data_IF_912674734759
#
_entry.id   IF_912674734759
#
_cell.length_a   1.000
_cell.length_b   1.000
_cell.length_c   1.000
_cell.angle_alpha   90.00
_cell.angle_beta   90.00
_cell.angle_gamma   90.00
#
_symmetry.space_group_name_H-M   'P 1'
#
loop_
_entity.id
_entity.type
_entity.pdbx_description
1 polymer ?
#
# COMPACT_ATOMS: atom_id res chain seq x y z
N UNK A 1 96.23 21.96 -5.57
CA UNK A 1 96.19 20.80 -4.46
C UNK A 1 94.53 20.53 -4.39
N UNK A 2 94.30 19.84 -5.10
CA UNK A 2 93.16 18.64 -4.75
C UNK A 2 92.87 18.55 -3.21
N UNK A 3 91.28 18.89 -4.12
CA UNK A 3 89.93 18.29 -2.57
C UNK A 3 88.75 17.83 -3.61
N UNK A 4 89.14 16.60 -3.63
CA UNK A 4 87.90 15.57 -4.19
C UNK A 4 86.77 15.35 -3.02
N UNK A 5 85.29 15.80 -3.50
CA UNK A 5 84.25 15.51 -3.13
C UNK A 5 82.90 15.49 -3.82
N UNK A 6 83.04 14.20 -3.93
CA UNK A 6 81.66 13.30 -4.22
C UNK A 6 80.79 13.45 -3.20
N UNK A 7 79.88 14.23 -3.24
CA UNK A 7 78.42 13.82 -2.34
C UNK A 7 77.63 13.56 -3.26
N UNK A 8 77.13 12.22 -3.10
CA UNK A 8 76.20 11.26 -3.93
C UNK A 8 74.45 12.14 -3.55
N UNK A 9 74.04 12.27 -5.09
CA UNK A 9 72.46 12.86 -4.90
C UNK A 9 72.00 11.82 -4.41
N UNK A 10 71.31 12.04 -3.38
CA UNK A 10 70.18 11.12 -3.08
C UNK A 10 68.60 11.58 -3.40
N UNK A 11 68.83 11.01 -4.52
CA UNK A 11 66.93 11.20 -5.57
C UNK A 11 66.31 10.83 -4.30
N UNK A 12 65.96 12.06 -3.54
CA UNK A 12 64.42 11.79 -2.69
C UNK A 12 63.33 11.16 -3.64
N UNK A 13 62.77 10.10 -4.16
CA UNK A 13 61.90 9.69 -4.53
C UNK A 13 60.77 10.30 -3.29
N UNK A 14 60.16 11.74 -3.26
CA UNK A 14 59.01 12.06 -2.44
C UNK A 14 57.98 12.42 -3.86
N UNK A 15 57.12 11.80 -4.09
CA UNK A 15 55.79 12.32 -4.60
C UNK A 15 55.27 11.07 -5.13
N UNK A 16 55.19 10.16 -3.55
CA UNK A 16 53.30 9.12 -3.46
C UNK A 16 52.86 9.94 -3.25
N UNK A 17 52.22 10.93 -4.25
CA UNK A 17 51.02 12.09 -4.33
C UNK A 17 49.83 10.59 -3.33
N UNK A 18 49.53 10.30 -2.06
CA UNK A 18 48.65 9.32 -1.61
C UNK A 18 47.41 10.35 -2.18
N UNK A 19 46.72 9.67 -3.09
CA UNK A 19 45.56 9.58 -3.59
C UNK A 19 44.50 9.27 -2.32
N UNK A 20 44.61 10.33 -1.03
CA UNK A 20 43.23 10.13 -0.42
C UNK A 20 42.28 10.10 -1.13
N UNK A 21 41.55 8.62 -1.44
CA UNK A 21 40.55 8.38 -1.57
C UNK A 21 39.40 9.24 -0.11
N UNK A 22 39.17 10.48 -0.43
CA UNK A 22 38.30 10.84 0.23
C UNK A 22 36.73 9.96 0.17
N UNK A 23 36.83 8.32 0.10
CA UNK A 23 35.49 7.91 0.50
C UNK A 23 34.63 9.12 1.33
N UNK A 24 33.56 9.88 0.65
CA UNK A 24 32.48 10.28 1.43
C UNK A 24 31.57 9.30 1.71
N UNK A 25 32.07 8.40 2.63
CA UNK A 25 30.89 7.28 2.65
C UNK A 25 29.87 7.99 3.07
N UNK A 26 29.60 8.93 3.46
CA UNK A 26 27.75 9.64 3.08
C UNK A 26 27.40 10.12 2.16
N UNK A 27 27.85 9.86 0.92
CA UNK A 27 27.20 10.36 -0.41
C UNK A 27 26.79 8.72 -1.35
N UNK A 28 26.98 8.35 -0.87
CA UNK A 28 26.67 6.89 -2.19
C UNK A 28 25.53 6.30 -2.31
N UNK A 29 24.91 6.29 -0.75
CA UNK A 29 23.71 5.84 -0.92
C UNK A 29 22.39 6.62 -1.50
N UNK A 30 21.56 5.64 -2.02
CA UNK A 30 20.51 6.18 -2.69
C UNK A 30 19.47 6.65 -1.18
N UNK A 31 19.04 8.02 -1.55
CA UNK A 31 17.75 8.71 -0.46
C UNK A 31 17.02 8.44 -0.59
N UNK A 32 16.04 7.52 -0.01
CA UNK A 32 14.80 6.74 0.18
C UNK A 32 13.72 7.53 1.08
N UNK A 33 12.28 7.78 0.87
CA UNK A 33 11.84 8.40 1.64
C UNK A 33 10.89 7.53 1.57
N UNK A 34 9.76 7.32 2.99
CA UNK A 34 8.48 6.80 3.07
C UNK A 34 7.49 7.51 3.84
N UNK A 35 6.57 7.60 3.13
CA UNK A 35 5.51 9.16 3.44
C UNK A 35 4.41 8.06 3.61
N UNK A 36 3.74 8.32 5.05
CA UNK A 36 2.73 8.04 5.44
C UNK A 36 1.59 8.82 5.51
N UNK A 37 0.57 8.31 4.50
CA UNK A 37 -0.75 9.47 3.92
C UNK A 37 -2.16 8.86 4.91
N UNK A 38 -2.62 9.63 5.53
CA UNK A 38 -3.47 9.48 6.38
C UNK A 38 -3.56 8.05 7.55
N UNK A 39 -4.25 8.06 8.20
CA UNK A 39 -4.67 7.33 9.55
C UNK A 39 -3.78 5.64 9.34
N UNK A 40 -4.30 5.13 8.45
CA UNK A 40 -3.78 4.29 8.40
C UNK A 40 -2.07 4.28 7.50
N UNK A 41 -2.00 5.21 6.75
CA UNK A 41 -0.63 5.04 6.60
C UNK A 41 0.16 5.82 7.34
N UNK A 42 -0.17 6.52 8.45
CA UNK A 42 0.82 7.15 9.34
C UNK A 42 0.81 5.30 10.87
N UNK A 43 -0.02 4.72 10.74
CA UNK A 43 0.05 3.54 11.40
C UNK A 43 1.57 2.27 10.81
N UNK A 44 1.20 2.73 9.54
CA UNK A 44 2.14 1.63 8.65
C UNK A 44 3.62 2.56 9.38
N UNK A 45 4.31 3.82 9.15
CA UNK A 45 4.82 4.32 9.42
C UNK A 45 5.44 4.09 10.81
N UNK A 46 4.92 4.49 11.95
CA UNK A 46 4.72 3.93 13.32
C UNK A 46 5.46 2.56 13.08
N UNK A 47 4.98 1.49 13.11
CA UNK A 47 5.61 0.07 12.56
C UNK A 47 7.07 -0.10 12.21
N UNK A 48 6.68 0.62 10.96
CA UNK A 48 8.65 0.94 10.37
C UNK A 48 9.11 1.34 11.14
N UNK A 49 9.04 2.47 11.94
CA UNK A 49 9.79 3.02 12.86
C UNK A 49 9.93 2.55 13.84
N UNK A 50 9.13 1.35 14.51
CA UNK A 50 9.33 0.78 15.53
C UNK A 50 9.82 -0.58 15.69
N UNK A 51 10.30 -0.86 14.35
CA UNK A 51 10.88 -2.42 13.99
C UNK A 51 12.17 -1.87 12.77
N UNK A 52 12.91 -0.47 13.33
CA UNK A 52 13.89 0.01 12.96
C UNK A 52 14.75 -0.08 11.45
N UNK A 53 13.86 -0.06 10.54
CA UNK A 53 13.79 0.21 9.12
C UNK A 53 14.52 1.24 8.89
N UNK A 54 15.91 0.94 8.59
CA UNK A 54 17.70 1.65 8.40
C UNK A 54 17.77 2.00 7.23
N UNK A 55 18.35 3.42 6.77
CA UNK A 55 18.26 4.29 5.66
C UNK A 55 17.30 4.47 4.93
N UNK A 56 16.25 4.75 5.53
CA UNK A 56 14.96 5.89 4.87
C UNK A 56 14.67 6.90 5.48
N UNK A 57 14.32 7.95 5.17
CA UNK A 57 13.47 9.34 6.18
C UNK A 57 11.85 8.68 6.23
N UNK A 58 11.25 8.97 7.07
CA UNK A 58 10.08 9.23 7.19
C UNK A 58 9.07 10.42 7.54
N UNK A 59 8.18 10.45 6.93
CA UNK A 59 7.08 11.36 7.12
C UNK A 59 5.83 10.61 7.18
N UNK A 60 5.10 11.40 7.44
CA UNK A 60 3.92 11.57 8.30
C UNK A 60 2.83 12.58 7.52
N UNK A 61 2.00 12.25 7.40
CA UNK A 61 0.76 13.27 5.92
C UNK A 61 -0.45 13.13 6.84
N UNK A 62 -1.07 13.92 7.49
CA UNK A 62 -2.57 13.75 7.64
C UNK A 62 -3.30 15.10 7.55
N UNK A 63 -4.58 15.39 7.15
CA UNK A 63 -6.29 16.19 7.53
C UNK A 63 -6.32 16.44 8.98
N UNK A 64 -5.70 15.30 9.55
CA UNK A 64 -5.92 15.06 10.87
C UNK A 64 -4.80 15.65 12.05
N UNK A 65 -5.15 17.02 12.43
CA UNK A 65 -4.13 17.29 13.50
C UNK A 65 -3.84 16.38 14.56
N UNK A 66 -4.55 15.84 15.23
CA UNK A 66 -4.83 14.59 16.76
C UNK A 66 -4.22 13.46 16.32
N UNK A 67 -4.91 13.06 15.09
CA UNK A 67 -4.19 11.69 14.30
C UNK A 67 -2.45 11.84 14.66
N UNK A 68 -2.07 12.81 13.51
CA UNK A 68 -0.90 13.28 13.15
C UNK A 68 0.26 13.48 13.97
N UNK A 69 -0.46 13.74 15.18
CA UNK A 69 0.34 14.35 16.60
C UNK A 69 0.54 12.69 17.29
N UNK A 70 0.00 11.54 16.77
CA UNK A 70 0.53 10.49 17.37
C UNK A 70 1.42 9.53 16.50
N UNK A 71 1.79 10.26 14.99
CA UNK A 71 2.65 9.47 14.36
C UNK A 71 4.34 10.02 14.77
N UNK A 72 4.72 8.83 14.91
CA UNK A 72 6.46 9.19 14.99
C UNK A 72 7.49 9.07 14.06
N UNK A 73 7.05 9.68 12.89
CA UNK A 73 7.56 9.78 11.92
C UNK A 73 8.26 11.39 12.28
N UNK A 74 10.05 11.79 11.93
CA UNK A 74 10.05 13.34 12.76
C UNK A 74 9.59 14.24 12.01
N UNK A 75 9.14 13.97 10.56
CA UNK A 75 8.86 15.05 9.87
C UNK A 75 7.30 14.88 9.57
N UNK A 76 6.58 15.75 10.23
CA UNK A 76 4.95 15.58 10.42
C UNK A 76 4.72 17.04 9.55
N UNK A 77 3.46 16.65 8.19
CA UNK A 77 2.87 17.48 7.17
C UNK A 77 1.19 17.52 7.68
N UNK A 78 1.00 18.41 8.33
CA UNK A 78 -0.30 18.52 8.49
C UNK A 78 -1.12 19.18 6.76
N UNK A 79 -1.66 18.84 5.99
CA UNK A 79 -1.98 19.25 5.06
C UNK A 79 -3.61 19.42 4.86
N UNK A 80 -4.06 21.10 4.46
CA UNK A 80 -5.73 21.11 4.11
C UNK A 80 -5.92 21.82 5.51
N UNK A 81 -5.29 22.86 6.16
CA UNK A 81 -5.05 23.40 7.26
C UNK A 81 -6.69 24.34 7.22
N UNK A 82 -6.94 25.02 6.00
CA UNK A 82 -7.97 25.80 5.47
C UNK A 82 -9.35 25.37 5.49
N UNK A 83 -9.15 24.14 4.96
CA UNK A 83 -10.20 23.39 4.20
C UNK A 83 -10.42 22.52 5.24
N UNK A 84 -9.64 21.48 5.85
CA UNK A 84 -10.22 20.67 6.96
C UNK A 84 -10.62 21.38 8.39
N UNK A 85 -9.21 22.50 8.46
CA UNK A 85 -9.34 22.84 10.34
C UNK A 85 -8.63 22.33 11.16
N UNK A 86 -7.92 20.86 10.74
CA UNK A 86 -7.48 19.32 11.35
C UNK A 86 -8.21 18.83 12.34
N UNK A 87 -9.62 18.62 11.62
CA UNK A 87 -10.74 17.81 11.67
C UNK A 87 -10.55 16.42 10.50
N UNK A 88 -9.97 16.87 10.20
CA UNK A 88 -9.69 15.36 8.83
C UNK A 88 -10.84 15.54 7.51
N UNK A 89 -10.78 14.76 6.86
CA UNK A 89 -11.64 14.41 5.63
C UNK A 89 -12.81 13.96 5.45
N UNK A 90 -12.99 13.86 6.37
CA UNK A 90 -14.66 12.85 7.22
C UNK A 90 -14.83 11.71 5.59
N UNK A 91 -14.09 10.82 5.51
CA UNK A 91 -14.31 10.22 4.35
C UNK A 91 -14.46 9.76 3.24
N UNK A 92 -14.46 11.89 3.11
CA UNK A 92 -14.73 11.99 1.26
C UNK A 92 -13.04 12.27 0.89
N UNK A 93 -12.61 11.35 -0.16
CA UNK A 93 -11.08 11.86 -0.96
C UNK A 93 -11.34 12.84 -1.57
N UNK A 94 -12.55 13.11 -2.34
CA UNK A 94 -12.43 14.88 -2.93
C UNK A 94 -11.69 15.92 -1.75
N UNK A 95 -11.78 15.88 -0.77
CA UNK A 95 -11.65 16.85 0.76
C UNK A 95 -10.02 16.36 0.65
N UNK A 96 -9.77 14.93 0.96
CA UNK A 96 -7.94 14.82 0.88
C UNK A 96 -7.25 14.97 -0.41
N UNK A 97 -7.87 15.20 -1.44
CA UNK A 97 -7.44 15.75 -2.75
C UNK A 97 -6.93 16.79 -2.61
N UNK A 98 -7.95 17.64 -2.38
CA UNK A 98 -7.95 19.29 -2.36
C UNK A 98 -6.99 19.50 -1.07
N UNK A 99 -7.16 19.25 -0.04
CA UNK A 99 -6.05 19.35 1.36
C UNK A 99 -4.71 19.16 0.82
N UNK A 100 -4.15 18.18 -0.21
CA UNK A 100 -2.95 17.89 -0.63
C UNK A 100 -2.82 18.97 -1.92
N UNK A 101 -4.00 19.31 -2.43
CA UNK A 101 -3.15 20.29 -3.45
C UNK A 101 -2.86 21.50 -2.79
N UNK A 102 -3.75 22.13 -1.74
CA UNK A 102 -3.84 23.07 -0.92
C UNK A 102 -2.01 23.63 -0.06
N UNK A 103 -1.73 22.21 -0.36
CA UNK A 103 -0.44 22.17 0.75
C UNK A 103 0.49 21.82 -0.27
N UNK A 104 0.68 21.50 -1.88
CA UNK A 104 1.74 21.31 -2.82
C UNK A 104 2.55 21.68 -2.49
N UNK A 105 3.02 23.32 -2.71
CA UNK A 105 4.25 23.55 -2.18
C UNK A 105 5.13 23.02 -0.95
N UNK A 106 4.42 22.18 0.21
CA UNK A 106 5.31 22.19 1.45
C UNK A 106 5.33 20.39 0.93
N UNK A 107 4.64 19.48 0.17
CA UNK A 107 4.91 18.87 -0.37
C UNK A 107 5.79 18.35 -0.93
N UNK A 108 6.33 19.46 -2.28
CA UNK A 108 6.99 19.62 -2.94
C UNK A 108 8.49 19.75 -2.47
N UNK A 109 8.74 20.30 -1.30
CA UNK A 109 9.48 20.88 -0.95
C UNK A 109 10.13 19.50 -0.13
N UNK A 110 9.40 19.17 0.64
CA UNK A 110 9.77 17.35 1.33
C UNK A 110 10.14 16.53 0.75
N UNK A 111 9.96 16.39 -0.27
CA UNK A 111 10.35 15.14 -1.57
C UNK A 111 11.38 15.81 -2.25
N UNK A 112 12.25 16.79 -2.10
CA UNK A 112 13.12 17.54 -2.75
C UNK A 112 14.20 16.65 -2.37
N UNK A 113 15.11 16.17 -3.75
CA UNK A 113 16.52 15.51 -3.28
C UNK A 113 16.60 14.06 -3.04
N UNK A 114 14.97 13.16 -3.33
CA UNK A 114 15.19 12.17 -2.90
C UNK A 114 15.24 11.12 -4.10
N UNK A 115 15.68 10.16 -4.32
CA UNK A 115 16.13 8.91 -5.39
C UNK A 115 14.98 8.01 -5.65
N UNK A 116 14.19 7.65 -3.97
CA UNK A 116 12.66 7.34 -4.63
C UNK A 116 11.84 7.57 -2.95
N UNK A 117 10.86 7.28 -3.38
CA UNK A 117 9.87 7.96 -2.60
C UNK A 117 8.40 6.68 -2.34
N UNK A 118 8.44 5.93 -1.51
CA UNK A 118 7.24 5.04 -1.15
C UNK A 118 6.07 5.89 -0.55
N UNK A 119 5.15 5.50 -1.04
CA UNK A 119 3.35 6.54 -0.35
C UNK A 119 2.84 5.30 0.25
N UNK A 120 2.13 5.09 0.89
CA UNK A 120 1.72 4.08 1.88
C UNK A 120 0.56 5.11 2.53
N UNK A 121 -0.24 4.08 2.43
CA UNK A 121 -1.51 4.61 3.08
C UNK A 121 -3.09 3.33 2.72
N UNK A 122 -4.15 3.37 3.45
CA UNK A 122 -5.27 2.77 3.58
C UNK A 122 -6.27 3.18 2.91
N UNK A 123 -6.45 2.55 2.11
CA UNK A 123 -7.36 2.80 0.71
C UNK A 123 -8.91 3.10 1.37
N UNK A 124 -9.52 3.64 1.01
CA UNK A 124 -11.28 3.76 1.39
C UNK A 124 -11.53 5.23 1.90
N UNK A 125 -10.42 5.10 2.70
CA UNK A 125 -10.54 6.60 3.42
C UNK A 125 -10.91 7.55 3.10
N UNK A 126 -10.95 8.90 3.43
CA UNK A 126 -10.97 10.45 2.81
C UNK A 126 -9.39 10.92 2.56
N UNK A 127 -8.62 11.41 3.49
CA UNK A 127 -7.23 11.25 3.14
C UNK A 127 -6.33 10.81 2.92
N UNK A 128 -6.15 9.47 2.74
CA UNK A 128 -5.43 8.51 2.25
C UNK A 128 -5.82 8.18 0.65
N UNK A 129 -6.69 7.87 0.61
CA UNK A 129 -7.10 7.84 -0.81
C UNK A 129 -7.39 9.35 -1.42
N UNK A 130 -7.34 10.39 -1.65
CA UNK A 130 -7.53 11.16 -1.81
C UNK A 130 -6.32 12.08 -2.07
N UNK A 131 -5.15 12.26 -1.11
CA UNK A 131 -4.15 12.79 -1.09
C UNK A 131 -2.96 12.03 -1.83
N UNK A 132 -2.90 10.72 -1.21
CA UNK A 132 -1.95 9.93 -2.08
C UNK A 132 -1.16 10.21 -3.55
N UNK A 133 -2.70 10.16 -4.41
CA UNK A 133 -2.07 10.43 -5.73
C UNK A 133 -1.81 11.48 -5.79
N UNK A 134 -2.42 12.43 -5.46
CA UNK A 134 -1.31 14.13 -5.01
C UNK A 134 -0.25 13.84 -4.34
N UNK A 135 0.26 12.88 -3.67
CA UNK A 135 1.71 13.11 -2.88
C UNK A 135 2.34 12.48 -3.95
N UNK A 136 2.30 11.18 -4.69
CA UNK A 136 3.10 10.40 -5.50
C UNK A 136 2.85 11.20 -6.93
N UNK A 137 2.31 12.19 -7.50
CA UNK A 137 1.91 12.95 -8.57
C UNK A 137 3.25 13.93 -8.02
N UNK A 138 2.97 14.36 -7.32
CA UNK A 138 4.24 15.60 -7.01
C UNK A 138 5.95 14.95 -6.92
N UNK A 139 5.88 13.93 -6.01
CA UNK A 139 7.71 13.15 -6.50
C UNK A 139 7.84 12.57 -7.95
N UNK A 140 6.49 11.97 -8.76
CA UNK A 140 7.05 11.46 -9.78
C UNK A 140 7.11 12.41 -11.39
N UNK A 141 6.42 14.00 -11.16
CA UNK A 141 6.70 14.76 -11.51
C UNK A 141 8.20 15.44 -11.55
N UNK A 142 9.11 15.36 -10.22
CA UNK A 142 10.19 15.69 -9.93
C UNK A 142 11.30 14.69 -10.18
N UNK A 143 10.77 13.71 -11.33
CA UNK A 143 11.74 12.74 -11.92
C UNK A 143 11.97 11.44 -10.35
N UNK A 144 11.38 11.14 -9.61
CA UNK A 144 11.97 10.56 -8.06
C UNK A 144 10.41 8.95 -8.86
N UNK A 145 12.06 7.91 -8.15
CA UNK A 145 11.31 6.96 -8.52
C UNK A 145 9.97 6.52 -7.23
N UNK A 146 8.87 7.01 -7.91
CA UNK A 146 7.70 6.62 -6.88
C UNK A 146 7.18 5.12 -6.84
N UNK A 147 6.94 4.85 -5.66
CA UNK A 147 5.97 3.35 -5.58
C UNK A 147 4.94 3.93 -4.63
N UNK A 148 3.82 2.90 -4.37
CA UNK A 148 2.93 3.10 -3.71
C UNK A 148 2.90 1.40 -3.40
N UNK A 149 2.30 1.27 -2.27
CA UNK A 149 1.85 0.21 -0.86
C UNK A 149 0.68 0.94 -0.08
N UNK A 150 -0.57 0.35 -1.28
CA UNK A 150 -1.73 0.42 -0.60
C UNK A 150 -2.17 -0.77 -0.10
N UNK A 151 -3.70 -0.26 1.52
CA UNK A 151 -4.14 -1.54 1.53
C UNK A 151 -5.53 -1.21 0.74
N UNK A 152 -6.33 -2.45 0.88
CA UNK A 152 -7.83 -2.46 0.11
C UNK A 152 -8.44 -2.59 1.60
N UNK A 153 -9.46 -2.08 1.92
CA UNK A 153 -10.55 -2.18 3.01
C UNK A 153 -10.96 -3.82 3.02
N UNK A 154 -11.07 -4.38 4.55
CA UNK A 154 -12.24 -5.64 4.42
C UNK A 154 -13.54 -5.53 4.07
N UNK A 155 -14.19 -5.94 3.51
CA UNK A 155 -15.25 -6.73 3.20
C UNK A 155 -16.76 -6.27 4.20
N UNK A 156 -16.11 -6.29 5.28
CA UNK A 156 -16.53 -5.54 6.20
C UNK A 156 -16.83 -4.32 6.67
N UNK A 157 -15.94 -3.33 6.22
CA UNK A 157 -16.15 -1.97 6.41
C UNK A 157 -16.97 -1.24 5.49
N UNK A 158 -17.52 -2.02 4.72
CA UNK A 158 -19.08 -1.24 3.71
C UNK A 158 -18.53 -0.88 2.46
N UNK A 159 -19.59 -1.44 1.97
CA UNK A 159 -19.46 -1.17 0.13
C UNK A 159 -18.94 0.21 -0.22
N UNK A 160 -19.38 1.39 0.46
CA UNK A 160 -18.90 2.87 0.24
C UNK A 160 -17.25 2.61 0.13
N UNK A 161 -16.97 2.18 1.32
CA UNK A 161 -15.49 2.40 1.50
C UNK A 161 -14.79 1.50 0.43
N UNK A 162 -15.41 0.60 0.16
CA UNK A 162 -14.42 -0.54 -0.96
C UNK A 162 -14.80 0.40 -2.43
N UNK A 163 -15.93 1.19 -2.76
CA UNK A 163 -15.98 1.46 -4.02
C UNK A 163 -14.79 2.99 -3.94
N UNK A 164 -14.61 3.81 -2.88
CA UNK A 164 -13.64 4.91 -2.61
C UNK A 164 -12.24 4.20 -2.66
N UNK A 165 -12.23 3.14 -2.31
CA UNK A 165 -10.54 2.12 -1.87
C UNK A 165 -10.54 1.69 -3.78
N UNK A 166 -11.07 1.33 -4.62
CA UNK A 166 -11.17 0.81 -5.71
C UNK A 166 -10.95 2.50 -6.88
N UNK A 167 -11.40 3.30 -6.44
CA UNK A 167 -11.69 4.40 -7.61
C UNK A 167 -10.18 5.37 -7.13
N UNK A 168 -8.98 5.22 -5.58
CA UNK A 168 -8.68 5.57 -5.50
C UNK A 168 -7.18 4.83 -5.79
N UNK A 169 -7.67 3.72 -5.94
CA UNK A 169 -6.82 2.63 -6.80
C UNK A 169 -6.16 2.81 -7.77
N UNK A 170 -7.27 3.30 -8.94
CA UNK A 170 -7.02 3.53 -9.78
C UNK A 170 -6.28 4.96 -10.19
N UNK A 171 -6.47 5.72 -9.57
CA UNK A 171 -5.90 7.46 -9.76
C UNK A 171 -4.40 7.27 -9.12
N UNK A 172 -4.24 6.18 -7.95
CA UNK A 172 -2.88 6.64 -7.94
C UNK A 172 -2.03 5.59 -8.25
N UNK A 173 -2.56 4.52 -9.23
CA UNK A 173 -1.88 3.77 -10.57
C UNK A 173 -1.65 5.10 -11.85
N UNK A 174 -2.07 5.73 -11.64
CA UNK A 174 -1.39 6.64 -12.80
C UNK A 174 -0.73 7.57 -12.55
N UNK A 175 -0.47 8.00 -11.03
CA UNK A 175 0.21 8.79 -10.55
C UNK A 175 1.74 8.19 -9.78
N UNK A 176 1.86 6.74 -9.78
CA UNK A 176 3.17 5.80 -9.76
C UNK A 176 3.57 5.14 -10.62
N UNK A 177 5.31 5.08 -9.98
CA UNK A 177 5.74 4.15 -11.67
C UNK A 177 5.14 2.86 -11.02
N UNK A 178 5.33 2.17 -9.56
CA UNK A 178 4.94 0.84 -9.24
C UNK A 178 3.97 1.07 -8.36
N UNK A 179 2.87 0.04 -8.29
CA UNK A 179 1.75 -0.31 -7.34
C UNK A 179 1.45 -1.17 -7.09
N UNK A 180 1.51 -1.53 -5.75
CA UNK A 180 1.65 -2.77 -4.70
C UNK A 180 0.25 -2.78 -4.37
N UNK A 181 -0.74 -3.49 -4.34
CA UNK A 181 -1.83 -3.74 -3.58
C UNK A 181 -2.48 -4.81 -2.59
N UNK A 182 -2.36 -4.63 -1.77
CA UNK A 182 -3.20 -5.71 -0.53
C UNK A 182 -4.05 -5.49 -0.49
N UNK A 183 -5.16 -6.40 -0.61
CA UNK A 183 -6.49 -6.87 -0.02
C UNK A 183 -6.44 -7.64 1.71
N UNK A 184 -6.80 -6.44 1.97
CA UNK A 184 -7.23 -7.09 3.96
C UNK A 184 -8.03 -7.94 3.77
N UNK A 185 -8.69 -8.44 2.85
CA UNK A 185 -9.20 -9.22 2.99
C UNK A 185 -8.82 -10.74 3.01
N UNK A 186 -7.67 -10.87 2.03
CA UNK A 186 -6.58 -11.77 2.29
C UNK A 186 -6.10 -12.41 3.51
N UNK A 187 -5.67 -11.11 4.71
CA UNK A 187 -5.31 -11.64 5.92
C UNK A 187 -6.41 -12.39 6.78
N UNK A 188 -7.66 -12.41 6.19
CA UNK A 188 -8.46 -13.17 6.51
C UNK A 188 -8.32 -14.73 6.66
N UNK A 189 -7.24 -15.06 5.57
CA UNK A 189 -7.37 -16.65 5.03
C UNK A 189 -6.33 -17.02 6.10
N UNK A 190 -4.87 -16.57 6.49
CA UNK A 190 -4.04 -16.22 6.99
C UNK A 190 -4.09 -16.49 8.77
N UNK A 191 -5.20 -15.69 9.23
CA UNK A 191 -5.00 -15.37 10.79
C UNK A 191 -5.58 -16.32 11.31
N UNK A 192 -5.97 -16.89 12.51
CA UNK A 192 -7.09 -17.61 13.61
C UNK A 192 -8.08 -16.65 13.43
N UNK A 193 -9.27 -17.34 13.57
CA UNK A 193 -10.29 -17.78 13.69
C UNK A 193 -10.81 -16.51 15.46
N UNK A 194 -9.55 -16.81 16.29
CA UNK A 194 -9.26 -15.63 17.40
C UNK A 194 -8.75 -14.15 17.34
N UNK A 195 -8.40 -14.35 16.03
CA UNK A 195 -7.48 -13.18 16.00
C UNK A 195 -8.47 -11.76 16.38
N UNK A 196 -8.33 -10.96 17.31
CA UNK A 196 -9.10 -9.75 17.52
C UNK A 196 -9.21 -8.55 15.93
N UNK A 197 -10.17 -7.58 15.97
CA UNK A 197 -9.95 -6.47 14.84
C UNK A 197 -8.85 -5.93 15.08
N UNK A 198 -8.64 -5.20 16.64
CA UNK A 198 -7.13 -4.61 16.30
C UNK A 198 -5.74 -5.64 15.52
N UNK A 199 -5.96 -6.82 15.94
CA UNK A 199 -4.59 -7.77 15.50
C UNK A 199 -4.60 -7.48 13.82
N UNK A 200 -5.87 -7.82 13.67
CA UNK A 200 -6.31 -8.18 12.17
C UNK A 200 -5.59 -6.64 11.47
N UNK A 201 -5.45 -5.59 11.97
CA UNK A 201 -5.15 -4.41 10.96
C UNK A 201 -3.95 -3.86 11.57
N UNK A 202 -3.61 -4.95 12.77
CA UNK A 202 -1.87 -4.48 13.11
C UNK A 202 -1.27 -5.84 11.40
N UNK A 203 -2.02 -6.61 11.27
CA UNK A 203 -1.25 -8.06 10.65
C UNK A 203 -1.33 -6.48 9.13
N UNK A 204 -2.37 -6.03 9.02
CA UNK A 204 -2.37 -5.07 7.52
C UNK A 204 -1.26 -3.97 7.56
N UNK A 205 -0.67 -3.60 8.76
CA UNK A 205 0.30 -2.70 8.48
C UNK A 205 1.83 -3.33 8.91
N UNK A 206 1.70 -4.74 9.23
CA UNK A 206 2.94 -5.34 9.07
C UNK A 206 3.44 -6.14 7.59
N UNK A 207 2.16 -6.03 6.77
CA UNK A 207 2.30 -6.76 5.47
C UNK A 207 2.30 -5.60 4.65
N UNK A 208 1.99 -3.94 4.99
CA UNK A 208 2.83 -2.94 4.47
C UNK A 208 4.25 -2.46 4.46
N UNK A 209 4.80 -2.80 5.85
CA UNK A 209 6.41 -2.27 6.45
C UNK A 209 6.94 -3.69 5.59
N UNK A 210 6.49 -4.93 5.71
CA UNK A 210 7.33 -5.86 4.92
C UNK A 210 7.62 -5.72 4.00
N UNK A 211 6.56 -5.29 2.75
CA UNK A 211 7.27 -4.70 1.43
C UNK A 211 7.51 -3.49 1.33
N UNK A 212 7.94 -2.29 2.25
CA UNK A 212 8.69 -1.39 1.92
C UNK A 212 10.09 -1.77 2.67
N UNK A 213 10.01 -2.85 3.30
CA UNK A 213 11.23 -3.48 4.08
C UNK A 213 12.11 -3.89 3.08
N UNK A 214 11.69 -5.18 2.29
CA UNK A 214 12.26 -6.08 1.41
C UNK A 214 12.50 -5.28 0.06
N UNK A 215 11.75 -3.87 -0.25
CA UNK A 215 12.67 -3.15 -1.17
C UNK A 215 13.84 -2.31 -0.32
N UNK A 216 13.89 -1.63 0.65
CA UNK A 216 14.99 -0.98 0.82
C UNK A 216 16.19 -1.76 1.42
N UNK A 217 15.96 -3.03 2.06
CA UNK A 217 16.91 -3.56 2.39
C UNK A 217 17.67 -4.47 1.09
N UNK A 218 17.39 -4.49 -0.13
CA UNK A 218 17.78 -5.03 -1.20
C UNK A 218 19.00 -3.63 -1.60
N UNK A 219 18.36 -2.41 -1.70
CA UNK A 219 19.23 -1.21 -1.69
C UNK A 219 20.37 -0.79 -0.66
N UNK A 220 19.95 -1.21 0.63
CA UNK A 220 20.97 -0.20 1.70
C UNK A 220 21.81 -1.05 2.27
N UNK A 221 21.51 -2.78 2.10
CA UNK A 221 22.03 -3.99 3.15
C UNK A 221 23.46 -4.04 1.97
N UNK A 222 24.36 -4.37 2.65
CA UNK A 222 25.26 -5.13 2.22
C UNK A 222 25.01 -6.35 1.41
N UNK A 223 25.32 -7.02 0.48
CA UNK A 223 25.26 -8.60 0.27
C UNK A 223 26.03 -9.08 -0.48
N UNK A 224 26.39 -10.40 -0.81
CA UNK A 224 27.43 -11.31 -1.46
C UNK A 224 27.27 -10.82 -3.01
N UNK A 225 25.66 -10.61 -3.35
CA UNK A 225 25.90 -10.18 -4.67
C UNK A 225 24.45 -9.14 -4.41
N UNK A 226 25.08 -7.75 -4.69
CA UNK A 226 24.09 -6.81 -4.25
C UNK A 226 23.60 -6.30 -6.04
N UNK A 227 22.24 -5.80 -5.29
CA UNK A 227 21.29 -5.01 -6.45
C UNK A 227 21.61 -3.68 -5.91
N UNK A 228 22.30 -3.27 -7.58
CA UNK A 228 22.46 -1.51 -7.17
C UNK A 228 21.00 -0.89 -7.52
N UNK A 229 20.67 0.40 -7.06
CA UNK A 229 19.49 1.49 -7.23
C UNK A 229 19.55 1.54 -8.25
N UNK A 230 20.14 1.59 -9.77
CA UNK A 230 19.83 1.65 -10.99
C UNK A 230 18.90 0.21 -11.40
N UNK A 231 19.34 -0.80 -10.79
CA UNK A 231 18.58 -2.36 -11.05
C UNK A 231 16.94 -2.21 -10.72
N UNK A 232 17.26 -1.73 -9.49
CA UNK A 232 15.71 -1.31 -8.68
C UNK A 232 15.01 -0.61 -9.67
N UNK A 233 16.00 0.61 -10.25
CA UNK A 233 15.09 1.40 -10.92
C UNK A 233 14.82 1.07 -12.08
N UNK A 234 15.11 0.36 -12.86
CA UNK A 234 14.73 -0.97 -14.51
C UNK A 234 13.39 -1.51 -13.85
N UNK A 235 13.34 -2.24 -13.17
CA UNK A 235 12.62 -3.37 -12.59
C UNK A 235 10.90 -2.28 -12.73
N UNK A 236 11.15 -1.21 -11.59
CA UNK A 236 9.87 -0.13 -11.07
C UNK A 236 9.53 0.71 -11.69
N UNK A 237 10.31 1.46 -12.69
CA UNK A 237 10.07 2.41 -13.35
C UNK A 237 8.79 2.31 -14.22
N UNK A 238 7.79 2.84 -14.43
CA UNK A 238 6.66 2.84 -14.90
C UNK A 238 6.10 1.40 -15.48
N UNK A 239 6.13 0.40 -14.98
CA UNK A 239 5.89 -0.98 -14.82
C UNK A 239 4.18 -0.97 -14.31
N UNK A 240 3.73 -0.21 -13.55
CA UNK A 240 2.39 -0.35 -12.75
C UNK A 240 2.37 -1.49 -11.97
N UNK A 241 1.17 -2.29 -11.81
CA UNK A 241 0.80 -3.36 -10.58
C UNK A 241 2.61 -4.15 -10.64
N UNK A 242 2.40 -4.34 -9.28
CA UNK A 242 3.62 -5.19 -9.47
C UNK A 242 2.84 -6.50 -8.02
N UNK A 243 3.63 -7.13 -8.06
CA UNK A 243 3.86 -8.42 -6.65
C UNK A 243 5.14 -8.51 -5.93
N UNK A 244 4.79 -8.43 -4.81
CA UNK A 244 5.42 -8.76 -3.96
C UNK A 244 5.63 -9.83 -2.84
N UNK A 245 5.92 -10.83 -2.65
CA UNK A 245 5.93 -12.19 -2.19
C UNK A 245 7.34 -12.15 -1.05
N UNK A 246 6.88 -12.73 0.24
CA UNK A 246 8.04 -13.28 1.01
C UNK A 246 7.74 -14.21 1.22
N UNK A 247 8.80 -15.44 1.43
CA UNK A 247 8.55 -16.73 2.08
C UNK A 247 10.02 -16.99 2.78
N UNK A 248 9.21 -17.41 3.85
CA UNK A 248 10.43 -18.24 5.13
C UNK A 248 10.84 -19.52 5.14
N UNK A 249 11.71 -20.24 4.86
CA UNK A 249 11.48 -22.22 5.09
C UNK A 249 12.89 -21.85 6.09
N UNK A 250 13.23 -23.56 6.72
CA UNK A 250 13.93 -23.98 7.25
C UNK A 250 14.16 -25.85 7.06
N UNK A 251 15.32 -26.32 7.11
CA UNK A 251 15.83 -27.56 6.50
C UNK A 251 16.60 -27.90 5.33
N UNK A 252 16.31 -28.77 4.77
CA UNK A 252 17.18 -29.16 3.53
C UNK A 252 16.90 -28.04 2.30
N UNK A 253 15.25 -28.22 2.33
CA UNK A 253 14.72 -27.90 1.06
C UNK A 253 14.05 -26.61 1.28
N UNK A 254 14.82 -25.59 2.25
CA UNK A 254 14.47 -24.32 2.67
C UNK A 254 14.44 -23.22 1.26
N UNK A 255 15.11 -23.15 0.71
CA UNK A 255 15.16 -22.23 -0.48
C UNK A 255 13.96 -22.18 -1.72
N UNK A 256 13.46 -23.74 -2.18
CA UNK A 256 12.36 -24.39 -2.21
C UNK A 256 11.23 -24.02 -1.75
N UNK A 257 11.11 -24.21 -0.62
CA UNK A 257 10.03 -24.07 0.11
C UNK A 257 9.53 -22.50 0.25
N UNK A 258 11.17 -21.77 0.99
CA UNK A 258 10.50 -20.45 0.68
C UNK A 258 10.30 -19.25 -0.44
N UNK A 259 10.50 -19.93 -1.67
CA UNK A 259 10.38 -19.13 -3.07
C UNK A 259 8.81 -19.45 -3.14
N UNK A 260 8.18 -21.18 -2.55
CA UNK A 260 7.02 -21.45 -3.18
C UNK A 260 6.47 -20.70 -2.23
N UNK A 261 6.55 -20.17 -1.14
CA UNK A 261 5.37 -19.57 0.21
C UNK A 261 5.87 -17.80 -0.62
N UNK A 262 6.82 -17.29 -0.90
CA UNK A 262 6.91 -15.90 -2.07
C UNK A 262 5.87 -16.07 -2.64
N UNK A 263 6.02 -17.27 -3.80
CA UNK A 263 5.37 -16.79 -5.08
C UNK A 263 3.76 -16.90 -4.88
N UNK A 264 3.11 -18.24 -3.83
CA UNK A 264 2.18 -18.51 -3.78
C UNK A 264 1.67 -17.52 -2.75
N UNK A 265 1.72 -16.65 -1.85
CA UNK A 265 2.06 -15.63 -0.97
C UNK A 265 0.04 -15.28 -1.24
N UNK A 266 -0.43 -15.51 0.02
CA UNK A 266 -2.14 -15.56 -0.40
C UNK A 266 -2.72 -13.97 -0.29
N UNK A 267 -1.38 -13.55 0.32
CA UNK A 267 -1.69 -11.84 0.66
C UNK A 267 -2.12 -11.12 -0.65
N UNK A 268 -1.92 -11.15 -2.02
CA UNK A 268 -1.83 -10.55 -3.16
C UNK A 268 -2.69 -10.95 -4.22
N UNK A 269 -3.78 -10.29 -4.76
CA UNK A 269 -4.62 -10.33 -6.05
C UNK A 269 -3.73 -11.04 -7.69
N UNK A 270 -2.33 -10.52 -6.91
CA UNK A 270 -2.02 -10.95 -8.59
C UNK A 270 -1.00 -12.00 -8.74
N UNK A 271 -0.61 -12.98 -9.62
CA UNK A 271 0.39 -13.67 -9.91
C UNK A 271 1.67 -13.26 -10.55
N UNK A 272 3.01 -14.04 -10.18
CA UNK A 272 3.97 -13.80 -11.09
C UNK A 272 3.86 -13.84 -12.34
N UNK A 273 3.05 -15.00 -12.83
CA UNK A 273 3.04 -15.51 -14.09
C UNK A 273 2.72 -14.28 -15.26
N UNK A 274 3.90 -14.20 -16.66
CA UNK A 274 3.42 -13.61 -17.26
C UNK A 274 4.54 -11.90 -16.80
N UNK A 275 5.21 -11.93 -15.54
CA UNK A 275 5.44 -11.27 -15.39
C UNK A 275 7.18 -10.53 -16.51
N UNK A 276 7.42 -9.28 -16.45
CA UNK A 276 8.40 -8.96 -17.17
C UNK A 276 9.87 -8.84 -16.85
N UNK A 277 9.56 -8.32 -15.44
CA UNK A 277 10.54 -8.61 -14.81
C UNK A 277 10.37 -8.72 -13.35
N UNK A 278 11.56 -9.81 -12.90
CA UNK A 278 11.83 -10.07 -11.28
C UNK A 278 12.99 -9.74 -10.47
N UNK A 279 12.80 -9.28 -9.28
CA UNK A 279 13.69 -9.59 -8.45
C UNK A 279 13.89 -10.50 -7.81
N UNK A 280 14.75 -11.19 -7.29
CA UNK A 280 14.73 -12.36 -6.05
C UNK A 280 15.74 -11.89 -5.31
N UNK A 281 15.51 -11.54 -4.29
CA UNK A 281 16.34 -11.80 -3.05
C UNK A 281 16.49 -13.06 -2.01
N UNK A 282 17.66 -13.41 -1.91
CA UNK A 282 17.42 -14.57 -1.09
C UNK A 282 18.55 -13.80 0.21
N UNK A 283 18.53 -14.25 1.42
CA UNK A 283 19.18 -14.52 2.64
C UNK A 283 18.48 -15.23 3.67
N UNK A 284 20.10 -15.75 4.06
CA UNK A 284 20.30 -16.91 5.06
C UNK A 284 21.30 -17.76 4.98
N UNK A 285 20.96 -18.69 5.47
CA UNK A 285 22.29 -20.09 5.30
C UNK A 285 21.99 -20.36 3.93
N UNK A 286 22.33 -20.20 2.81
CA UNK A 286 21.88 -20.46 1.51
C UNK A 286 23.37 -21.04 0.97
N UNK A 287 23.47 -22.43 0.33
CA UNK A 287 24.24 -22.77 -0.75
C UNK A 287 24.02 -22.04 -2.27
N UNK A 288 24.73 -22.24 -3.06
CA UNK A 288 24.98 -21.68 -4.44
C UNK A 288 23.35 -22.72 -5.14
N UNK A 289 23.24 -23.99 -4.86
CA UNK A 289 22.74 -24.82 -5.38
C UNK A 289 21.05 -24.41 -4.94
N UNK A 290 20.89 -23.94 -3.74
CA UNK A 290 19.29 -23.29 -3.41
C UNK A 290 19.29 -22.47 -3.99
N UNK A 291 20.18 -20.95 -4.31
CA UNK A 291 20.06 -20.33 -4.97
C UNK A 291 19.41 -20.25 -6.24
N UNK A 292 20.38 -21.47 -7.07
CA UNK A 292 20.31 -22.01 -8.36
C UNK A 292 18.62 -22.74 -8.06
N UNK A 293 18.49 -22.96 -7.71
CA UNK A 293 17.33 -23.90 -7.36
C UNK A 293 15.68 -22.92 -7.58
N UNK A 294 15.69 -21.78 -6.09
CA UNK A 294 14.94 -20.49 -6.51
C UNK A 294 14.75 -20.25 -7.60
N UNK A 295 15.87 -19.72 -8.09
CA UNK A 295 16.50 -19.23 -9.42
C UNK A 295 14.98 -19.68 -10.60
N UNK A 296 15.42 -20.99 -10.64
CA UNK A 296 15.25 -21.61 -11.88
C UNK A 296 13.32 -21.75 -11.70
N UNK A 297 12.75 -22.11 -10.67
CA UNK A 297 11.85 -21.96 -10.00
C UNK A 297 11.03 -21.17 -10.75
N UNK A 298 11.39 -19.73 -10.03
CA UNK A 298 10.90 -18.34 -10.58
C UNK A 298 10.74 -18.14 -12.05
N UNK A 299 11.95 -18.47 -12.34
CA UNK A 299 11.99 -18.39 -13.99
C UNK A 299 10.80 -19.04 -15.10
N UNK A 300 10.66 -20.93 -14.27
CA UNK A 300 9.62 -21.50 -14.52
C UNK A 300 8.18 -20.66 -14.59
N UNK A 301 8.19 -20.09 -13.79
CA UNK A 301 6.58 -19.39 -12.94
C UNK A 301 6.52 -18.09 -14.01
N UNK A 302 7.30 -17.67 -14.11
CA UNK A 302 7.54 -16.40 -14.84
C UNK A 302 7.45 -16.31 -16.21
N UNK A 303 8.27 -17.22 -16.76
CA UNK A 303 8.28 -17.47 -18.25
C UNK A 303 9.67 -16.97 -18.72
N UNK A 304 10.16 -17.53 -19.70
CA UNK A 304 11.71 -17.58 -20.54
C UNK A 304 11.71 -16.26 -20.73
N UNK A 305 10.86 -15.35 -21.04
CA UNK A 305 10.78 -13.61 -21.42
C UNK A 305 11.62 -12.58 -20.63
N UNK A 306 11.10 -13.35 -19.30
CA UNK A 306 11.74 -12.58 -17.63
C UNK A 306 12.45 -12.23 -17.94
N UNK A 307 12.95 -11.21 -17.41
CA UNK A 307 14.22 -10.31 -17.08
C UNK A 307 14.15 -10.52 -15.55
N UNK A 308 15.39 -11.57 -15.06
CA UNK A 308 15.66 -11.59 -13.33
C UNK A 308 16.74 -11.24 -13.00
N UNK A 309 16.57 -10.90 -12.09
CA UNK A 309 17.56 -9.76 -11.44
C UNK A 309 17.76 -10.61 -10.10
N UNK A 310 19.02 -10.96 -9.62
CA UNK A 310 19.21 -11.90 -8.06
C UNK A 310 20.58 -11.24 -7.49
N UNK A 311 19.79 -11.16 -6.01
CA UNK A 311 20.70 -10.61 -5.13
C UNK A 311 20.40 -11.95 -4.00
N UNK A 312 21.53 -12.22 -3.26
CA UNK A 312 21.79 -12.86 -2.67
C UNK A 312 22.45 -12.49 -1.31
N UNK A 313 22.10 -12.68 0.13
CA UNK A 313 22.71 -12.57 1.19
C UNK A 313 23.10 -13.54 2.04
N UNK A 314 24.28 -13.30 2.53
CA UNK A 314 24.52 -14.81 3.30
C UNK A 314 23.88 -13.89 4.71
N UNK A 315 23.57 -14.54 6.12
CA UNK A 315 23.50 -14.19 7.19
C UNK A 315 23.79 -15.03 8.45
N UNK A 316 24.58 -14.89 9.37
CA UNK A 316 25.14 -15.59 9.34
C UNK A 316 24.05 -16.37 11.31
N UNK A 317 23.09 -15.35 11.10
CA UNK A 317 22.24 -15.28 12.59
C UNK A 317 21.14 -16.36 12.23
N UNK A 318 20.50 -16.39 10.94
CA UNK A 318 19.44 -17.00 9.94
C UNK A 318 20.27 -18.73 9.88
N UNK A 319 20.40 -19.72 11.10
CA UNK A 319 21.12 -20.87 11.04
C UNK A 319 20.23 -21.66 10.47
N UNK A 320 20.25 -22.71 9.27
CA UNK A 320 19.49 -23.22 8.52
C UNK A 320 18.49 -22.85 8.11
N UNK A 321 17.88 -21.84 7.66
CA UNK A 321 16.84 -20.69 7.62
C UNK A 321 17.35 -19.91 6.42
N UNK A 322 16.30 -19.82 5.02
CA UNK A 322 16.32 -19.27 3.84
C UNK A 322 14.92 -18.06 3.87
N UNK A 323 15.36 -17.10 3.88
CA UNK A 323 14.05 -15.68 3.36
C UNK A 323 14.50 -15.51 1.84
N UNK A 324 12.99 -15.49 1.06
CA UNK A 324 13.59 -15.31 -0.08
C UNK A 324 12.20 -13.94 -0.36
N UNK A 325 12.48 -12.52 -0.68
CA UNK A 325 11.46 -11.81 -1.74
C UNK A 325 11.68 -12.11 -2.67
N UNK A 326 10.45 -11.77 -3.77
CA UNK A 326 9.92 -11.64 -4.82
C UNK A 326 9.30 -10.63 -5.40
N UNK A 327 9.97 -9.94 -5.92
CA UNK A 327 9.05 -8.71 -6.85
C UNK A 327 9.46 -8.70 -8.70
N UNK A 328 8.12 -9.28 -8.42
CA UNK A 328 7.75 -9.20 -9.87
C UNK A 328 6.95 -8.29 -10.61
N UNK A 329 7.22 -7.30 -11.55
CA UNK A 329 6.47 -6.21 -12.35
C UNK A 329 6.17 -6.17 -13.78
N UNK A 330 5.86 -5.46 -14.12
CA UNK A 330 4.67 -5.44 -15.46
C UNK A 330 3.98 -6.74 -15.89
N UNK A 331 3.62 -6.88 -15.08
CA UNK A 331 1.96 -7.99 -14.94
C UNK A 331 1.05 -7.65 -15.50
N UNK A 332 0.70 -8.62 -16.49
CA UNK A 332 -0.28 -8.28 -17.63
C UNK A 332 -1.85 -7.96 -16.82
N UNK A 333 -2.12 -6.69 -16.90
CA UNK A 333 -3.42 -7.30 -16.60
C UNK A 333 -4.66 -7.99 -16.84
N UNK A 334 -5.17 -9.18 -16.15
CA UNK A 334 -6.28 -9.85 -16.64
C UNK A 334 -7.02 -9.27 -16.74
N UNK A 335 -7.88 -8.72 -16.19
CA UNK A 335 -8.92 -7.64 -16.49
C UNK A 335 -8.96 -7.25 -17.77
N UNK A 336 -7.48 -6.59 -18.32
CA UNK A 336 -7.80 -5.61 -19.08
C UNK A 336 -8.06 -6.97 -20.47
N UNK A 337 -7.37 -7.82 -20.46
CA UNK A 337 -7.74 -8.95 -21.09
C UNK A 337 -8.86 -9.71 -21.73
N UNK A 338 -9.24 -9.84 -20.38
CA UNK A 338 -10.79 -10.12 -20.65
C UNK A 338 -11.85 -9.07 -21.06
N UNK A 339 -11.63 -7.56 -21.12
CA UNK A 339 -12.55 -6.78 -21.36
C UNK A 339 -11.97 -6.32 -22.87
N UNK A 340 -11.08 -6.88 -23.57
CA UNK A 340 -10.18 -6.85 -24.86
C UNK A 340 -11.30 -7.46 -25.35
N UNK A 341 -11.02 -9.05 -25.05
CA UNK A 341 -11.13 -10.38 -25.40
C UNK A 341 -13.27 -10.05 -25.74
N UNK A 342 -13.43 -9.75 -24.29
CA UNK A 342 -14.89 -9.40 -24.80
C UNK A 342 -15.53 -8.19 -25.94
N UNK A 343 -14.95 -7.15 -25.52
CA UNK A 343 -15.24 -5.82 -26.86
C UNK A 343 -14.59 -6.40 -27.98
N UNK A 344 -13.94 -7.61 -28.19
CA UNK A 344 -13.73 -8.25 -29.72
C UNK A 344 -14.77 -8.98 -30.13
N UNK A 345 -14.80 -10.20 -28.64
CA UNK A 345 -16.07 -10.86 -29.13
C UNK A 345 -17.82 -10.24 -29.68
N UNK A 346 -17.94 -9.09 -28.90
CA UNK A 346 -18.72 -8.26 -29.36
C UNK A 346 -18.66 -7.19 -30.56
N UNK A 347 -17.70 -7.20 -30.85
CA UNK A 347 -17.50 -6.52 -32.71
C UNK A 347 -17.07 -7.82 -33.62
N UNK A 348 -16.77 -9.19 -33.01
CA UNK A 348 -17.12 -10.19 -34.43
C UNK A 348 -18.39 -10.87 -34.44
N UNK A 349 -19.43 -10.58 -33.48
CA UNK A 349 -20.41 -10.82 -33.35
C UNK A 349 -21.68 -9.84 -34.46
N UNK A 350 -21.45 -8.81 -34.67
CA UNK A 350 -22.01 -7.56 -35.18
C UNK A 350 -21.77 -7.88 -36.79
N UNK A 351 -21.02 -8.68 -37.04
CA UNK A 351 -20.49 -8.88 -38.81
C UNK A 351 -21.07 -9.98 -39.43
N UNK A 352 -21.40 -11.09 -38.76
CA UNK A 352 -22.34 -12.36 -39.13
C UNK A 352 -23.82 -12.54 -39.34
N UNK A 353 -24.70 -11.03 -38.98
CA UNK A 353 -25.58 -10.99 -38.78
C UNK A 353 -26.78 -10.78 -40.00
N UNK A 354 -26.07 -10.47 -41.21
CA UNK A 354 -26.67 -10.12 -42.48
C UNK A 354 -26.47 -11.15 -43.40
N UNK A 355 -27.67 -11.88 -43.44
CA UNK A 355 -27.80 -12.84 -44.78
C UNK A 355 -29.11 -13.49 -44.22
N UNK A 356 -30.30 -13.46 -44.94
CA UNK A 356 -31.68 -13.89 -45.28
C UNK A 356 -32.08 -15.17 -44.33
N UNK A 357 -32.81 -14.82 -43.48
CA UNK A 357 -34.39 -15.54 -43.31
C UNK A 357 -35.91 -14.75 -43.74
N UNK A 358 -36.27 -14.30 -44.77
CA UNK A 358 -37.19 -14.15 -45.22
C UNK A 358 -38.69 -15.39 -45.16
N UNK A 359 -39.28 -15.64 -44.31
CA UNK A 359 -40.05 -16.18 -43.87
C UNK A 359 -41.39 -15.50 -44.46
N UNK A 360 -42.38 -16.53 -45.30
CA UNK A 360 -43.05 -15.75 -45.75
C UNK A 360 -44.76 -16.34 -44.77
N UNK A 361 -45.23 -14.92 -44.45
CA UNK A 361 -46.69 -15.92 -43.91
C UNK A 361 -47.51 -15.98 -44.59
N UNK A 362 -48.51 -16.50 -44.62
CA UNK A 362 -49.91 -16.86 -45.58
C UNK A 362 -50.74 -15.91 -44.76
N UNK A 363 -51.82 -15.74 -45.46
CA UNK A 363 -52.95 -14.20 -45.71
C UNK A 363 -54.23 -15.14 -45.22
N UNK A 364 -54.61 -14.67 -44.21
CA UNK A 364 -55.77 -15.01 -43.76
C UNK A 364 -56.54 -14.09 -43.53
N UNK A 365 -58.02 -13.90 -44.24
CA UNK A 365 -59.05 -12.49 -44.53
C UNK A 365 -60.16 -12.32 -43.26
N UNK A 366 -60.57 -11.16 -43.09
CA UNK A 366 -62.24 -11.42 -42.80
C UNK A 366 -62.04 -10.82 -41.57
N UNK A 367 -63.02 -9.58 -40.48
CA UNK A 367 -64.11 -9.23 -41.24
C UNK A 367 -63.94 -8.05 -40.45
N UNK A 368 -64.56 -6.87 -41.12
CA UNK A 368 -64.92 -5.67 -40.08
C UNK A 368 -66.60 -5.61 -40.00
N UNK A 369 -67.14 -5.01 -39.11
CA UNK A 369 -67.57 -3.78 -39.07
C UNK A 369 -67.62 -2.81 -37.79
N UNK A 370 -67.24 -1.35 -38.11
CA UNK A 370 -68.34 -0.23 -37.39
C UNK A 370 -68.58 0.05 -36.32
N UNK A 371 -68.76 1.45 -36.49
CA UNK A 371 -69.21 2.49 -35.74
C UNK A 371 -68.90 2.57 -34.36
N UNK A 372 -69.41 3.75 -33.63
CA UNK A 372 -69.46 5.07 -34.24
C UNK A 372 -68.86 5.90 -32.92
N UNK A 373 -68.57 7.32 -32.90
CA UNK A 373 -69.39 8.63 -32.43
C UNK A 373 -68.96 8.58 -30.51
N UNK A 374 -68.58 9.22 -30.33
CA UNK A 374 -68.22 11.09 -30.38
C UNK A 374 -67.55 11.85 -29.36
N UNK A 375 -67.32 13.10 -29.86
CA UNK A 375 -67.30 14.05 -29.39
C UNK A 375 -66.32 14.58 -27.91
N UNK A 376 -65.47 15.27 -28.07
CA UNK A 376 -65.22 16.79 -28.04
C UNK A 376 -65.68 17.24 -26.40
N UNK A 377 -64.73 18.16 -25.72
CA UNK A 377 -64.58 19.45 -26.23
C UNK A 377 -63.39 19.86 -24.58
N UNK A 378 -62.38 20.33 -25.13
CA UNK A 378 -62.47 21.93 -24.87
C UNK A 378 -61.92 22.27 -23.28
N UNK A 379 -60.63 22.41 -22.73
CA UNK A 379 -60.26 23.66 -22.67
C UNK A 379 -60.22 23.98 -21.07
N UNK A 380 -58.80 25.09 -21.08
CA UNK A 380 -58.70 26.31 -20.51
C UNK A 380 -58.32 26.43 -18.79
N UNK A 381 -57.30 26.82 -18.74
CA UNK A 381 -56.80 28.00 -18.28
C UNK A 381 -57.33 28.35 -17.47
N UNK A 382 -56.41 28.59 -16.04
CA UNK A 382 -56.63 29.71 -15.12
C UNK A 382 -55.60 30.27 -13.35
N UNK A 383 -54.58 30.91 -13.85
CA UNK A 383 -54.38 31.73 -13.07
C UNK A 383 -55.00 32.05 -11.84
N UNK A 384 -54.13 31.82 -10.62
CA UNK A 384 -54.02 33.55 -9.84
C UNK A 384 -53.68 33.26 -8.12
N UNK A 385 -52.39 33.13 -8.05
CA UNK A 385 -52.11 34.67 -7.09
C UNK A 385 -53.02 34.82 -5.84
N UNK A 386 -51.69 35.03 -5.07
CA UNK A 386 -51.40 35.97 -3.36
C UNK A 386 -51.77 35.33 -2.15
N UNK A 387 -51.05 35.33 -1.45
CA UNK A 387 -50.32 36.47 -0.60
C UNK A 387 -51.18 35.90 0.84
N UNK A 388 -50.85 36.14 1.91
CA UNK A 388 -50.68 36.45 3.39
C UNK A 388 -50.80 36.04 4.66
N UNK A 389 -49.86 36.90 5.22
CA UNK A 389 -49.29 36.59 6.58
C UNK A 389 -50.33 36.39 7.53
N UNK A 390 -49.95 36.29 8.58
CA UNK A 390 -50.27 36.07 10.04
C UNK A 390 -49.61 35.13 11.29
N UNK A 391 -48.95 35.96 12.21
CA UNK A 391 -48.26 35.74 13.20
C UNK A 391 -49.72 35.18 14.23
N UNK A 392 -49.25 34.70 14.85
CA UNK A 392 -50.11 34.33 16.34
C UNK A 392 -49.07 33.44 17.28
N UNK A 393 -48.49 33.90 18.43
CA UNK A 393 -48.04 33.63 19.54
C UNK A 393 -49.39 32.69 20.10
N UNK A 394 -48.92 31.45 21.03
CA UNK A 394 -49.19 31.61 22.11
C UNK A 394 -49.21 29.72 23.00
N UNK A 395 -48.43 29.75 24.19
CA UNK A 395 -48.52 29.08 25.34
C UNK A 395 -48.49 27.65 25.65
N UNK A 396 -47.76 27.26 26.17
CA UNK A 396 -47.57 25.52 26.53
C UNK A 396 -49.12 25.77 27.79
N UNK A 397 -49.39 24.29 27.79
CA UNK A 397 -49.36 24.20 29.31
C UNK A 397 -48.38 22.90 29.39
N UNK A 398 -47.43 22.76 30.70
CA UNK A 398 -47.26 21.18 31.40
C UNK A 398 -48.44 20.30 31.51
N UNK A 399 -48.10 19.23 31.22
CA UNK A 399 -48.51 18.17 32.20
C UNK A 399 -47.77 16.74 32.89
N UNK A 400 -47.12 17.18 33.99
CA UNK A 400 -46.68 16.21 34.84
C UNK A 400 -47.11 15.13 34.89
N UNK A 401 -46.23 13.99 35.01
CA UNK A 401 -46.52 12.57 34.83
C UNK A 401 -45.65 12.04 35.79
N UNK A 402 -45.83 11.06 36.63
CA UNK A 402 -45.34 10.31 37.98
C UNK A 402 -43.98 9.55 37.54
N UNK A 403 -42.45 9.70 38.93
CA UNK A 403 -41.65 9.30 39.09
C UNK A 403 -42.34 7.89 38.57
N UNK A 404 -41.86 6.71 38.64
CA UNK A 404 -40.94 5.46 38.99
C UNK A 404 -39.73 5.35 39.58
N UNK A 405 -39.68 5.08 40.97
CA UNK A 405 -38.70 4.67 41.70
C UNK A 405 -38.21 3.49 41.27
N UNK A 406 -37.08 3.38 40.12
CA UNK A 406 -36.24 1.56 40.22
C UNK A 406 -35.16 1.52 41.36
N UNK A 407 -35.25 0.83 42.35
CA UNK A 407 -34.76 0.33 43.06
C UNK A 407 -33.82 -0.83 42.55
N UNK A 408 -32.87 -0.79 42.90
CA UNK A 408 -31.79 -1.54 42.76
C UNK A 408 -31.24 -2.16 41.87
N UNK A 409 -30.02 -1.37 41.44
CA UNK A 409 -28.33 -2.50 40.03
C UNK A 409 -27.96 -2.68 41.32
N UNK A 410 -28.15 -4.74 41.60
CA UNK A 410 -27.23 -4.62 42.83
C UNK A 410 -25.70 -5.01 41.79
N UNK A 411 -24.65 -4.28 42.04
CA UNK A 411 -23.14 -4.89 41.42
C UNK A 411 -22.95 -6.15 41.14
N UNK A 412 -21.98 -6.80 39.79
CA UNK A 412 -22.11 -8.03 40.11
C UNK A 412 -20.98 -8.26 40.93
N UNK A 413 -20.57 -9.51 41.86
CA UNK A 413 -20.09 -9.77 42.30
C UNK A 413 -18.94 -10.51 41.61
N UNK A 414 -18.02 -9.90 41.64
CA UNK A 414 -16.23 -10.49 41.35
C UNK A 414 -15.94 -12.10 41.95
N UNK A 415 -16.17 -12.71 40.61
CA UNK A 415 -15.59 -14.22 41.09
C UNK A 415 -14.17 -13.97 41.88
N UNK A 416 -14.60 -14.90 42.95
CA UNK A 416 -12.95 -14.78 43.92
C UNK A 416 -11.90 -15.65 43.03
N UNK A 417 -11.07 -15.32 42.60
CA UNK A 417 -9.99 -16.66 41.93
C UNK A 417 -9.55 -17.14 43.38
N UNK A 418 -9.47 -18.40 43.10
CA UNK A 418 -9.19 -19.74 43.47
C UNK A 418 -7.57 -20.47 43.00
N UNK A 419 -7.13 -19.48 42.48
CA UNK A 419 -5.51 -19.93 42.25
C UNK A 419 -4.47 -19.09 43.14
N UNK A 420 -4.53 -20.24 44.07
CA UNK A 420 -3.48 -20.33 45.03
C UNK A 420 -1.93 -19.92 44.64
N UNK A 421 -1.25 -18.67 45.54
CA UNK A 421 -0.03 -18.20 44.76
C UNK A 421 1.13 -19.43 44.82
N UNK A 422 1.70 -19.44 43.76
CA UNK A 422 2.74 -20.53 43.22
C UNK A 422 4.40 -19.44 43.80
N UNK A 423 4.80 -19.98 45.14
CA UNK A 423 5.83 -19.63 45.56
C UNK A 423 6.98 -19.37 44.25
N UNK A 424 7.54 -18.53 43.96
CA UNK A 424 8.46 -18.18 43.12
C UNK A 424 9.79 -18.88 43.68
N UNK A 425 10.63 -19.51 43.85
CA UNK A 425 11.97 -20.31 44.38
C UNK A 425 13.01 -19.21 43.43
N UNK A 426 13.21 -17.78 44.07
CA UNK A 426 14.30 -17.25 43.28
C UNK A 426 15.56 -17.40 43.73
N UNK A 427 16.26 -18.40 42.58
CA UNK A 427 17.73 -18.56 43.13
C UNK A 427 18.51 -17.55 43.73
N UNK A 428 18.93 -17.71 44.99
CA UNK A 428 20.34 -16.94 45.96
C UNK A 428 21.24 -16.00 44.99
N UNK A 429 21.51 -16.63 43.94
CA UNK A 429 22.62 -15.35 42.78
C UNK A 429 21.84 -13.98 42.52
N UNK A 430 20.44 -13.86 42.59
CA UNK A 430 19.78 -13.10 42.06
C UNK A 430 19.41 -12.19 43.16
N UNK A 431 19.30 -12.47 44.51
CA UNK A 431 19.15 -11.45 45.51
C UNK A 431 20.34 -10.79 46.02
N UNK A 432 21.19 -10.51 45.53
CA UNK A 432 22.57 -9.74 45.84
C UNK A 432 23.25 -9.07 44.86
N UNK A 433 22.32 -8.30 44.21
CA UNK A 433 22.59 -6.94 43.18
C UNK A 433 22.00 -6.50 43.37
N UNK A 434 22.36 -5.72 44.86
CA UNK A 434 22.44 -3.88 45.45
C UNK A 434 23.66 -3.83 46.26
N UNK A 435 24.63 -3.05 45.72
CA UNK A 435 25.91 -2.35 45.94
C UNK A 435 26.26 -1.56 45.30
#
# INVERSE_FOLDING_TARGET
>A
EIGSGLVGSEMCIRDSALLEIRTNEADNSAKIIVIGVGGAGNNAVNRMIDENIGGVEFIGINTDKQALQLCKAPTLIQIGEKLTKGLGAGAQPEIGQKAAEESAEELQAAVKGADMVFVTCGMGGGTGTGAAPVVAKIAKDQGILTVGVVTKPFKFEAKQRMINAVSGIERLKESVDTLIVIPNDKLLEIVDRRTTMPDALKKADEVLQQAVQGITDLINLPALINLDFADVQTVMKDKGMAHIGIGSAQGDDKAIEAVKLAVASPLLETKINGATHVIINISGDISLMDANDAASYVQDLAGENANIIFGAKFDESMTDQASITVIATGLEDVSEKIDMQAKQAAHGAGMAGGMQNRMVYPNQTAARPVSGMGTQSTATAGLHTTATSGLHTAAQPQQTAPAHAYTGIQKPRQPESTVKPVEINIPDFLKNSRR
#
